data_IF_529157321808
#
_entry.id   IF_529157321808
#
_cell.length_a   1.000
_cell.length_b   1.000
_cell.length_c   1.000
_cell.angle_alpha   90.00
_cell.angle_beta   90.00
_cell.angle_gamma   90.00
#
_symmetry.space_group_name_H-M   'P 1'
#
loop_
_entity.id
_entity.type
_entity.pdbx_description
1 polymer ?
#
# COMPACT_ATOMS: atom_id res chain seq x y z
N UNK A 1 -17.65 15.37 -40.75
CA UNK A 1 -16.09 15.24 -40.70
C UNK A 1 -15.19 14.20 -40.47
N UNK A 2 -14.33 13.81 -42.04
CA UNK A 2 -14.12 12.57 -42.14
C UNK A 2 -13.55 11.52 -40.87
N UNK A 3 -14.04 10.55 -40.79
CA UNK A 3 -13.61 9.11 -39.65
C UNK A 3 -12.17 8.87 -40.29
N UNK A 4 -11.53 9.08 -41.57
CA UNK A 4 -10.22 8.58 -42.03
C UNK A 4 -9.26 9.60 -41.52
N UNK A 5 -9.37 11.16 -40.58
CA UNK A 5 -8.34 11.48 -40.76
C UNK A 5 -8.04 11.42 -39.08
N UNK A 6 -8.69 10.86 -38.13
CA UNK A 6 -7.84 10.27 -36.88
C UNK A 6 -7.69 8.99 -36.57
N UNK A 7 -6.95 8.18 -37.66
CA UNK A 7 -6.67 7.44 -37.10
C UNK A 7 -5.25 7.12 -37.81
N UNK A 8 -4.56 6.74 -36.84
CA UNK A 8 -3.22 6.81 -37.37
C UNK A 8 -2.29 4.87 -37.10
N UNK A 9 -1.32 5.23 -38.17
CA UNK A 9 -0.64 3.47 -38.15
C UNK A 9 0.44 3.63 -36.71
N UNK A 10 0.57 2.83 -35.78
CA UNK A 10 1.64 2.46 -34.98
C UNK A 10 2.79 3.64 -35.05
N UNK A 11 3.38 3.53 -36.13
CA UNK A 11 4.31 4.36 -36.32
C UNK A 11 4.35 5.97 -36.34
N UNK A 12 3.09 6.38 -36.75
CA UNK A 12 2.40 7.72 -36.70
C UNK A 12 2.25 8.03 -35.49
N UNK A 13 2.04 7.12 -34.73
CA UNK A 13 1.00 7.19 -33.38
C UNK A 13 2.39 7.38 -32.26
N UNK A 14 3.29 6.67 -32.41
CA UNK A 14 4.69 6.38 -31.73
C UNK A 14 5.49 8.18 -32.01
N UNK A 15 5.40 8.30 -32.84
CA UNK A 15 5.96 9.61 -33.65
C UNK A 15 5.41 10.85 -33.11
N UNK A 16 3.98 10.38 -32.91
CA UNK A 16 2.95 11.52 -32.36
C UNK A 16 3.01 11.65 -30.95
N UNK A 17 3.32 10.89 -30.03
CA UNK A 17 3.16 10.49 -28.77
C UNK A 17 4.83 10.58 -28.52
N UNK A 18 5.52 11.06 -28.97
CA UNK A 18 7.04 11.41 -28.88
C UNK A 18 7.85 9.67 -27.75
N UNK A 19 7.30 8.57 -28.23
CA UNK A 19 7.67 7.68 -27.67
C UNK A 19 8.46 6.54 -29.03
N UNK A 20 8.77 5.19 -28.65
CA UNK A 20 9.22 4.81 -29.29
C UNK A 20 8.42 3.79 -29.99
N UNK A 21 8.02 2.91 -31.33
CA UNK A 21 7.04 1.93 -32.05
C UNK A 21 7.28 0.74 -30.91
N UNK A 22 8.02 0.12 -30.61
CA UNK A 22 8.59 -0.81 -29.43
C UNK A 22 7.71 -0.64 -27.51
N UNK A 23 7.50 0.88 -27.53
CA UNK A 23 6.78 0.92 -26.46
C UNK A 23 5.41 1.27 -26.95
N UNK A 24 4.92 1.51 -27.90
CA UNK A 24 3.12 1.44 -28.07
C UNK A 24 2.88 -0.16 -28.46
N UNK A 25 3.56 -1.54 -28.56
CA UNK A 25 3.97 -2.40 -28.63
C UNK A 25 3.38 -3.06 -27.88
N UNK A 26 4.50 -2.45 -26.79
CA UNK A 26 4.75 -3.17 -25.24
C UNK A 26 3.14 -2.60 -24.51
N UNK A 27 2.74 -1.67 -25.17
CA UNK A 27 1.24 -1.20 -23.91
C UNK A 27 -0.05 -1.70 -24.63
N UNK A 28 -0.12 -1.94 -26.31
CA UNK A 28 -0.79 -2.84 -27.46
C UNK A 28 -1.06 -4.35 -26.57
N UNK A 29 0.41 -4.66 -26.28
CA UNK A 29 0.20 -6.22 -25.62
C UNK A 29 -0.37 -6.22 -23.97
N UNK A 30 0.29 -5.43 -23.55
CA UNK A 30 -0.18 -5.15 -22.15
C UNK A 30 -2.47 -4.86 -22.02
N UNK A 31 -2.62 -4.15 -23.23
CA UNK A 31 -3.64 -4.28 -23.57
C UNK A 31 -4.29 -2.89 -22.83
N UNK A 32 -3.24 -1.97 -22.33
CA UNK A 32 -3.45 -0.79 -22.56
C UNK A 32 -4.15 0.27 -23.55
N UNK A 33 -3.23 0.15 -24.60
CA UNK A 33 -3.81 0.91 -25.81
C UNK A 33 -4.97 0.06 -26.69
N UNK A 34 -5.76 0.31 -27.39
CA UNK A 34 -6.46 -0.66 -28.35
C UNK A 34 -6.63 -0.34 -29.38
N UNK A 35 -5.60 -0.85 -30.91
CA UNK A 35 -6.39 -0.78 -31.88
C UNK A 35 -7.98 -0.03 -31.93
N UNK A 36 -8.35 0.77 -32.92
CA UNK A 36 -9.63 0.90 -33.95
C UNK A 36 -10.30 0.19 -34.72
N UNK A 37 -9.31 -0.09 -35.55
CA UNK A 37 -9.72 -1.18 -36.37
C UNK A 37 -8.38 -1.87 -36.95
N UNK A 38 -8.29 -3.43 -36.96
CA UNK A 38 -7.04 -4.11 -36.98
C UNK A 38 -7.85 -4.42 -39.05
N UNK A 39 -6.22 -4.40 -39.70
CA UNK A 39 -6.69 -4.45 -41.33
C UNK A 39 -6.12 -5.54 -42.18
N UNK A 40 -4.99 -6.03 -41.06
CA UNK A 40 -4.43 -7.39 -41.55
C UNK A 40 -3.12 -7.83 -40.75
N UNK A 41 -3.31 -8.84 -40.41
CA UNK A 41 -1.76 -9.74 -39.28
C UNK A 41 -1.21 -8.70 -39.28
N UNK A 42 -0.76 -7.67 -39.57
CA UNK A 42 0.60 -7.21 -39.32
C UNK A 42 0.41 -5.49 -39.49
N UNK A 43 -1.20 -4.96 -39.53
CA UNK A 43 -1.74 -3.63 -39.81
C UNK A 43 -2.76 -3.54 -38.89
N UNK A 44 -2.99 -2.15 -38.38
CA UNK A 44 -3.43 -1.69 -37.61
C UNK A 44 -3.51 -0.65 -36.97
N UNK A 45 -4.87 0.40 -36.92
CA UNK A 45 -5.07 1.62 -37.11
C UNK A 45 -5.61 1.99 -35.67
N UNK A 46 -5.28 3.26 -35.01
CA UNK A 46 -5.33 3.33 -33.83
C UNK A 46 -5.92 5.08 -33.31
N UNK A 47 -6.88 5.20 -33.34
CA UNK A 47 -7.15 6.82 -32.58
C UNK A 47 -6.19 7.71 -32.29
N UNK A 48 -6.78 8.67 -32.47
CA UNK A 48 -5.77 9.99 -32.38
C UNK A 48 -5.91 10.37 -30.24
N UNK A 49 -6.74 9.91 -30.06
CA UNK A 49 -6.82 9.68 -28.65
C UNK A 49 -5.86 9.16 -27.61
N UNK A 50 -5.72 8.52 -28.29
CA UNK A 50 -4.51 7.00 -27.82
C UNK A 50 -3.27 7.83 -27.23
N UNK A 51 -3.17 9.25 -28.07
CA UNK A 51 -1.79 10.12 -27.86
C UNK A 51 -1.84 10.39 -26.36
N UNK A 52 -3.12 11.01 -25.73
CA UNK A 52 -3.26 11.54 -24.53
C UNK A 52 -3.13 10.21 -23.30
N UNK A 53 -3.75 8.83 -23.77
CA UNK A 53 -3.84 7.85 -23.34
C UNK A 53 -1.95 7.81 -23.07
N UNK A 54 -1.64 7.63 -23.94
CA UNK A 54 0.04 7.46 -23.60
C UNK A 54 0.42 8.35 -22.72
N UNK A 55 0.65 9.51 -22.92
CA UNK A 55 1.19 10.89 -22.29
C UNK A 55 0.85 10.57 -20.62
N UNK A 56 -0.56 9.82 -20.36
CA UNK A 56 -1.21 9.89 -19.12
C UNK A 56 -0.24 8.74 -18.98
N UNK A 57 -0.07 7.33 -19.43
CA UNK A 57 0.88 6.11 -19.04
C UNK A 57 2.03 6.51 -18.73
N UNK A 58 2.54 7.26 -19.39
CA UNK A 58 4.18 8.15 -19.28
C UNK A 58 4.13 8.59 -17.60
N UNK A 59 3.01 9.70 -17.75
CA UNK A 59 3.09 10.66 -16.76
C UNK A 59 2.52 10.07 -15.19
N UNK A 60 1.99 8.70 -15.47
CA UNK A 60 1.75 7.84 -14.14
C UNK A 60 3.07 7.35 -13.96
N UNK A 61 3.76 6.57 -15.10
CA UNK A 61 5.50 5.82 -14.81
C UNK A 61 5.92 6.69 -14.69
N UNK A 62 6.56 7.96 -14.97
CA UNK A 62 7.80 8.99 -14.57
C UNK A 62 7.73 9.82 -13.66
N UNK A 63 6.07 9.81 -12.87
CA UNK A 63 6.08 11.09 -12.00
C UNK A 63 5.72 10.22 -10.69
N UNK A 64 4.13 9.11 -10.96
CA UNK A 64 4.18 8.41 -9.97
C UNK A 64 4.20 6.80 -9.62
N UNK A 65 5.38 6.59 -10.53
CA UNK A 65 5.74 4.83 -10.50
C UNK A 65 4.77 3.58 -10.39
N UNK A 66 3.62 4.04 -11.18
CA UNK A 66 2.82 2.92 -10.64
C UNK A 66 3.20 1.73 -11.82
N UNK A 67 3.26 0.61 -11.60
CA UNK A 67 3.32 -0.41 -12.26
C UNK A 67 1.93 -0.15 -13.44
N UNK A 68 2.55 -0.89 -14.61
CA UNK A 68 1.48 -1.28 -15.87
C UNK A 68 0.41 -1.45 -15.72
N UNK A 69 0.47 -2.47 -14.38
CA UNK A 69 -0.99 -3.11 -14.15
C UNK A 69 -1.96 -2.41 -13.51
N UNK A 70 -0.99 -1.37 -12.40
CA UNK A 70 -2.04 -0.68 -11.76
C UNK A 70 -2.83 0.14 -12.57
N UNK A 71 -1.61 0.82 -13.15
CA UNK A 71 -1.91 1.93 -14.78
C UNK A 71 -3.79 1.52 -15.49
N UNK A 72 -3.41 0.26 -15.63
CA UNK A 72 -4.44 -0.41 -16.74
C UNK A 72 -5.83 -0.54 -16.03
N UNK A 73 -6.18 -0.67 -14.40
CA UNK A 73 -6.86 -0.77 -14.04
C UNK A 73 -7.64 0.69 -13.45
N UNK A 74 -6.76 1.92 -13.39
CA UNK A 74 -7.10 3.18 -13.23
C UNK A 74 -7.51 3.52 -14.59
N UNK A 75 -6.96 3.23 -15.86
CA UNK A 75 -8.10 3.71 -17.24
C UNK A 75 -8.84 2.81 -17.64
N UNK A 76 -9.37 1.66 -16.91
CA UNK A 76 -10.24 0.79 -16.91
C UNK A 76 -11.55 1.14 -16.23
N UNK A 77 -11.36 1.68 -14.94
CA UNK A 77 -12.25 2.61 -13.97
C UNK A 77 -12.88 4.15 -14.38
N UNK A 78 -12.30 4.86 -15.18
CA UNK A 78 -12.37 6.23 -15.10
C UNK A 78 -12.20 6.52 -16.56
N UNK A 79 -12.23 7.55 -17.67
CA UNK A 79 -11.81 8.28 -18.78
C UNK A 79 -10.59 9.02 -18.36
N UNK A 80 -9.50 8.99 -19.50
CA UNK A 80 -8.65 9.17 -19.18
C UNK A 80 -8.21 10.67 -18.61
N UNK A 81 -9.20 11.52 -18.82
CA UNK A 81 -9.61 12.92 -18.43
C UNK A 81 -10.04 12.84 -17.18
N UNK A 82 -10.59 12.51 -16.46
CA UNK A 82 -11.39 12.28 -15.24
C UNK A 82 -10.10 11.80 -14.47
N UNK A 83 -9.51 10.45 -14.86
CA UNK A 83 -8.42 10.00 -14.23
C UNK A 83 -7.48 11.02 -13.76
N UNK A 84 -7.49 11.90 -15.27
CA UNK A 84 -6.18 12.90 -14.88
C UNK A 84 -6.69 14.20 -13.44
N UNK A 85 -8.10 15.02 -13.68
CA UNK A 85 -8.51 15.67 -13.15
C UNK A 85 -8.30 15.06 -11.65
N UNK A 86 -9.02 13.72 -11.24
CA UNK A 86 -9.15 13.48 -9.82
C UNK A 86 -7.91 13.38 -9.14
N UNK A 87 -6.81 12.80 -10.15
CA UNK A 87 -5.41 12.41 -9.58
C UNK A 87 -4.79 13.81 -9.57
N UNK A 88 -4.90 14.93 -10.02
CA UNK A 88 -4.14 16.23 -9.78
C UNK A 88 -4.86 17.17 -8.48
N UNK A 89 -5.97 16.64 -8.40
CA UNK A 89 -6.91 16.68 -7.36
C UNK A 89 -6.16 16.26 -6.10
N UNK A 90 -5.21 14.87 -5.99
CA UNK A 90 -4.69 14.10 -5.08
C UNK A 90 -3.35 14.53 -4.81
N UNK A 91 -2.81 15.40 -5.82
CA UNK A 91 -2.07 15.78 -5.82
C UNK A 91 -1.32 17.63 -5.06
N UNK A 92 -2.42 17.95 -5.67
CA UNK A 92 -1.98 19.94 -5.07
C UNK A 92 -3.20 20.24 -3.77
N UNK A 93 -3.67 19.73 -3.58
CA UNK A 93 -4.75 19.88 -2.50
C UNK A 93 -4.44 19.91 -1.14
N UNK A 94 -3.00 20.45 -0.21
CA UNK A 94 -3.44 21.23 0.71
C UNK A 94 -3.58 22.76 0.71
N UNK A 95 -4.27 23.34 -0.76
CA UNK A 95 -4.20 24.58 -1.08
C UNK A 95 -5.41 24.21 -0.58
N UNK A 96 -5.69 24.55 0.75
CA UNK A 96 -7.39 25.18 0.66
C UNK A 96 -7.32 26.68 0.02
N UNK A 97 -8.53 27.08 -0.63
CA UNK A 97 -8.42 28.02 -1.04
C UNK A 97 -8.16 29.69 -0.13
N UNK A 98 -7.35 30.15 -0.79
CA UNK A 98 -7.20 31.65 0.46
C UNK A 98 -8.35 32.11 1.13
N UNK A 99 -9.79 31.61 0.99
CA UNK A 99 -10.82 32.45 1.54
C UNK A 99 -11.02 31.44 2.23
N UNK A 100 -10.61 30.36 2.63
CA UNK A 100 -10.96 28.76 3.74
C UNK A 100 -9.53 28.30 4.33
N UNK A 101 -8.34 29.41 4.27
CA UNK A 101 -7.21 29.47 5.20
C UNK A 101 -8.17 30.02 6.48
N UNK A 102 -7.66 28.91 7.65
CA UNK A 102 -8.75 29.89 8.87
C UNK A 102 -7.35 30.67 9.49
N UNK A 103 -8.18 31.91 9.77
CA UNK A 103 -7.44 32.83 10.66
C UNK A 103 -5.94 32.37 11.62
N UNK A 104 -5.06 32.37 11.24
CA UNK A 104 -3.73 32.02 12.50
C UNK A 104 -4.37 32.06 13.79
N UNK A 105 -5.20 33.26 13.57
CA UNK A 105 -5.36 33.81 15.40
C UNK A 105 -6.62 32.89 15.75
N UNK A 106 -7.48 32.47 14.91
CA UNK A 106 -8.69 31.36 15.19
C UNK A 106 -8.57 30.58 16.12
N UNK A 107 -9.61 30.51 17.27
CA UNK A 107 -8.81 29.55 18.61
C UNK A 107 -10.62 29.12 19.05
N UNK A 108 -10.94 27.76 18.85
CA UNK A 108 -12.05 27.38 18.40
C UNK A 108 -12.60 26.22 19.98
N UNK A 109 -13.66 26.21 21.09
CA UNK A 109 -13.78 25.49 21.47
C UNK A 109 -14.10 24.19 21.07
N UNK A 110 -13.93 23.24 21.49
CA UNK A 110 -14.15 21.69 21.34
C UNK A 110 -15.53 21.24 20.16
N UNK A 111 -16.35 22.07 21.05
CA UNK A 111 -17.97 21.98 20.65
C UNK A 111 -17.95 22.64 18.98
N UNK A 112 -17.80 23.59 18.74
CA UNK A 112 -17.32 24.29 17.84
C UNK A 112 -16.01 24.04 16.73
N UNK A 113 -15.38 22.98 17.13
CA UNK A 113 -14.26 22.73 16.09
C UNK A 113 -14.83 21.15 15.92
N UNK A 114 -15.75 20.74 16.50
CA UNK A 114 -16.21 19.47 16.06
C UNK A 114 -17.65 19.72 15.09
N UNK A 115 -18.27 20.75 15.34
CA UNK A 115 -18.95 21.17 14.58
C UNK A 115 -18.78 21.22 13.03
N UNK A 116 -17.36 22.39 12.52
CA UNK A 116 -16.77 22.22 11.83
C UNK A 116 -16.29 21.65 11.14
N UNK A 117 -15.53 21.04 11.91
CA UNK A 117 -14.85 19.71 11.09
C UNK A 117 -15.43 18.33 10.80
N UNK A 118 -16.83 18.40 11.14
CA UNK A 118 -17.89 17.50 11.43
C UNK A 118 -17.21 16.00 12.17
N UNK A 119 -16.10 16.39 13.18
CA UNK A 119 -15.24 15.02 13.50
C UNK A 119 -16.03 15.03 14.72
N UNK A 120 -16.52 14.04 15.44
CA UNK A 120 -17.28 14.06 16.67
C UNK A 120 -15.69 13.96 18.00
N UNK A 121 -16.31 14.88 19.38
CA UNK A 121 -15.50 15.12 20.16
C UNK A 121 -14.27 13.59 20.79
N UNK A 122 -14.58 12.93 20.41
CA UNK A 122 -14.16 11.36 21.14
C UNK A 122 -12.73 11.37 19.56
N UNK A 123 -13.24 11.63 18.51
CA UNK A 123 -12.30 11.90 17.09
C UNK A 123 -11.26 12.42 17.84
N UNK A 124 -11.65 13.72 18.11
CA UNK A 124 -10.34 14.93 18.34
C UNK A 124 -10.11 14.80 19.77
N UNK A 125 -10.64 14.08 20.64
CA UNK A 125 -9.84 13.96 22.23
C UNK A 125 -8.47 12.39 21.01
N UNK A 126 -9.12 11.55 20.23
CA UNK A 126 -8.29 10.47 20.33
C UNK A 126 -7.07 11.55 19.07
N UNK A 127 -7.03 12.31 18.46
CA UNK A 127 -6.22 12.87 18.00
C UNK A 127 -5.44 13.94 18.86
N UNK A 128 -6.10 14.78 19.70
CA UNK A 128 -5.04 14.80 20.52
C UNK A 128 -4.59 13.92 21.74
N UNK A 129 -4.88 13.03 21.92
CA UNK A 129 -4.07 12.17 22.66
C UNK A 129 -3.06 11.14 22.08
N UNK A 130 -2.86 11.51 20.37
CA UNK A 130 -1.74 10.77 20.04
C UNK A 130 -0.71 12.20 19.28
N UNK A 131 -1.03 13.20 19.67
CA UNK A 131 0.07 14.25 19.91
C UNK A 131 -0.33 14.94 18.11
N UNK A 132 -1.23 14.66 17.71
CA UNK A 132 -1.69 15.20 16.18
C UNK A 132 -2.20 16.24 16.47
N UNK A 133 -2.85 16.82 17.62
CA UNK A 133 -3.62 18.21 17.25
C UNK A 133 -3.00 18.86 19.01
N UNK A 134 -2.85 19.82 19.46
CA UNK A 134 -2.05 20.19 20.26
C UNK A 134 -2.67 21.86 20.08
N UNK A 135 -3.48 21.21 21.33
CA UNK A 135 -4.75 22.71 21.49
C UNK A 135 -4.16 23.33 22.90
N UNK A 136 -4.44 24.93 22.68
CA UNK A 136 -4.15 25.43 24.09
C UNK A 136 -5.24 25.21 25.25
N UNK A 137 -4.59 25.23 26.42
CA UNK A 137 -5.29 25.33 27.65
C UNK A 137 -5.73 26.61 27.86
N UNK A 138 -7.05 27.03 27.96
CA UNK A 138 -7.63 28.27 28.77
C UNK A 138 -8.48 27.94 30.12
N UNK A 139 -7.72 28.14 30.91
CA UNK A 139 -8.29 27.56 32.54
C UNK A 139 -8.86 26.02 31.88
N UNK A 140 -10.01 25.60 32.10
CA UNK A 140 -10.44 24.05 32.11
C UNK A 140 -11.13 23.85 30.48
N UNK A 141 -10.94 24.94 29.72
CA UNK A 141 -11.34 25.08 28.28
C UNK A 141 -10.10 24.42 27.72
N UNK A 142 -10.16 23.82 26.30
CA UNK A 142 -9.19 23.21 25.05
C UNK A 142 -9.70 24.38 24.28
N UNK A 143 -8.67 24.83 23.53
CA UNK A 143 -9.04 26.06 22.23
C UNK A 143 -8.14 25.37 21.48
N UNK A 144 -8.73 25.33 20.07
CA UNK A 144 -7.85 24.25 18.75
C UNK A 144 -7.76 25.67 18.07
N UNK A 145 -6.52 25.38 17.46
CA UNK A 145 -6.17 26.83 15.83
C UNK A 145 -6.37 26.43 15.22
N UNK A 146 -5.70 26.95 14.35
CA UNK A 146 -5.93 26.96 12.84
C UNK A 146 -5.47 25.48 11.94
N UNK A 147 -4.09 25.25 12.88
CA UNK A 147 -3.71 24.24 12.06
C UNK A 147 -4.20 23.30 12.90
N UNK A 148 -4.72 22.86 14.20
CA UNK A 148 -5.45 21.78 14.77
C UNK A 148 -6.36 21.62 14.02
N UNK A 149 -7.19 22.56 13.34
CA UNK A 149 -9.00 22.43 12.31
C UNK A 149 -8.28 21.59 10.91
N UNK A 150 -6.73 22.42 10.31
CA UNK A 150 -6.06 21.29 9.00
C UNK A 150 -6.07 20.04 9.42
N UNK A 151 -5.61 20.04 10.42
CA UNK A 151 -5.07 18.15 10.40
C UNK A 151 -6.41 17.70 10.75
N UNK A 152 -7.32 18.30 11.76
CA UNK A 152 -8.68 17.33 11.64
C UNK A 152 -9.64 17.45 9.97
N UNK A 153 -9.67 18.37 9.29
CA UNK A 153 -9.86 18.59 8.42
C UNK A 153 -9.27 17.03 7.22
N UNK A 154 -8.10 17.27 7.73
CA UNK A 154 -7.25 15.88 6.99
C UNK A 154 -7.67 14.46 7.18
N UNK A 155 -7.98 14.50 8.63
CA UNK A 155 -8.44 13.41 9.45
C UNK A 155 -9.49 12.70 8.20
N UNK A 156 -10.60 14.07 8.85
CA UNK A 156 -11.86 13.91 8.24
C UNK A 156 -12.14 13.38 6.45
N UNK A 157 -11.51 13.87 5.89
CA UNK A 157 -11.09 13.77 4.51
C UNK A 157 -10.83 11.93 4.24
N UNK A 158 -10.05 11.52 5.14
CA UNK A 158 -9.33 10.54 5.37
C UNK A 158 -10.57 9.23 5.58
N UNK A 159 -11.61 10.16 6.36
CA UNK A 159 -12.46 9.03 7.11
C UNK A 159 -13.62 9.01 5.83
N UNK A 160 -13.92 9.57 5.39
CA UNK A 160 -14.65 10.15 3.66
C UNK A 160 -14.68 8.89 2.50
N UNK A 161 -12.86 9.18 2.80
CA UNK A 161 -12.16 8.13 1.53
C UNK A 161 -12.51 6.65 2.47
N UNK A 162 -13.04 6.60 3.43
CA UNK A 162 -13.63 5.22 3.70
C UNK A 162 -12.09 4.56 4.66
N UNK A 163 -11.10 5.62 5.22
CA UNK A 163 -9.85 4.97 5.06
C UNK A 163 -10.29 5.14 7.42
N UNK A 164 -9.84 3.52 7.59
CA UNK A 164 -10.61 3.58 9.05
C UNK A 164 -10.15 4.71 9.94
N UNK A 165 -10.88 4.95 11.04
CA UNK A 165 -10.47 6.39 11.93
C UNK A 165 -8.72 5.80 13.00
N UNK A 166 -8.90 4.61 13.02
CA UNK A 166 -7.40 4.09 14.07
C UNK A 166 -6.61 4.06 13.06
N UNK A 167 -6.72 3.33 11.71
CA UNK A 167 -5.30 3.69 10.59
C UNK A 167 -5.21 5.00 10.84
N UNK A 168 -6.27 6.11 11.05
CA UNK A 168 -5.56 7.58 10.55
C UNK A 168 -4.84 7.87 11.79
N UNK A 169 -5.44 7.56 12.90
CA UNK A 169 -4.40 8.29 14.01
C UNK A 169 -3.11 7.32 14.41
N UNK A 170 -2.90 6.06 13.93
CA UNK A 170 -1.58 5.28 13.72
C UNK A 170 -0.86 5.83 13.09
N UNK A 171 -1.50 6.27 11.20
CA UNK A 171 -0.56 7.17 10.51
C UNK A 171 -0.29 8.38 11.15
N UNK A 172 -0.62 9.05 11.92
CA UNK A 172 -0.25 10.58 12.09
C UNK A 172 0.50 10.61 13.44
N UNK A 173 -0.05 9.73 14.15
CA UNK A 173 1.34 9.23 15.21
C UNK A 173 2.82 8.75 14.97
N UNK A 174 2.51 8.39 13.99
CA UNK A 174 4.17 7.88 13.19
C UNK A 174 4.54 8.99 12.38
N UNK A 175 3.85 10.05 11.91
CA UNK A 175 4.78 11.05 11.57
C UNK A 175 4.82 12.25 12.55
N UNK A 176 4.17 12.05 13.40
CA UNK A 176 4.16 13.04 14.57
C UNK A 176 5.54 13.09 15.18
N UNK A 177 5.91 11.54 15.77
CA UNK A 177 6.83 11.14 16.72
C UNK A 177 8.32 11.81 15.85
N UNK A 178 8.09 11.03 14.52
CA UNK A 178 8.97 11.82 13.77
C UNK A 178 9.33 13.06 13.04
N UNK A 179 8.62 13.54 13.44
CA UNK A 179 8.43 15.46 12.94
C UNK A 179 8.74 16.17 13.91
N UNK A 180 8.42 15.34 15.47
CA UNK A 180 8.28 15.65 16.36
C UNK A 180 10.38 16.14 16.64
N UNK A 181 10.59 15.05 16.66
CA UNK A 181 12.24 14.94 16.40
C UNK A 181 13.21 15.93 15.83
N UNK A 182 12.79 15.90 14.48
CA UNK A 182 13.06 16.35 13.47
C UNK A 182 13.20 18.10 13.85
N UNK A 183 12.19 18.63 13.89
CA UNK A 183 11.89 19.78 14.28
C UNK A 183 12.76 20.19 15.41
N UNK A 184 12.60 19.49 16.29
CA UNK A 184 13.55 20.15 17.79
C UNK A 184 15.00 19.81 17.57
N UNK A 185 15.46 19.18 16.94
CA UNK A 185 17.01 19.77 16.17
C UNK A 185 16.92 20.55 15.60
N UNK A 186 15.94 20.65 14.33
CA UNK A 186 16.61 21.95 13.59
C UNK A 186 16.24 23.26 14.36
N UNK A 187 15.87 23.23 15.27
CA UNK A 187 15.01 24.71 15.88
C UNK A 187 16.67 24.77 16.84
N UNK A 188 17.21 23.61 17.56
CA UNK A 188 18.84 23.53 18.22
C UNK A 188 19.55 24.21 17.25
N UNK A 189 19.99 23.43 16.00
CA UNK A 189 21.00 23.90 15.06
C UNK A 189 20.83 25.02 14.51
N UNK A 190 19.48 25.82 13.84
CA UNK A 190 19.04 26.89 13.91
C UNK A 190 20.10 28.30 15.16
N UNK A 191 19.06 27.60 16.26
CA UNK A 191 19.52 28.80 17.10
C UNK A 191 21.03 28.75 17.63
N UNK A 192 21.70 27.74 17.74
CA UNK A 192 23.54 27.12 18.01
C UNK A 192 23.92 28.43 16.55
N UNK A 193 23.71 27.78 15.18
CA UNK A 193 24.00 28.66 14.12
C UNK A 193 24.21 30.44 14.47
N UNK A 194 22.95 31.03 14.80
CA UNK A 194 22.62 32.12 14.59
C UNK A 194 23.50 32.78 15.99
N UNK A 195 23.39 31.91 17.14
CA UNK A 195 24.45 32.22 18.53
C UNK A 195 25.75 32.57 18.08
N UNK A 196 26.43 31.89 17.29
CA UNK A 196 27.82 31.73 17.06
C UNK A 196 27.88 32.61 15.86
N UNK A 197 27.47 33.20 15.23
CA UNK A 197 27.65 33.52 13.79
C UNK A 197 27.72 35.52 13.95
N UNK A 198 27.18 35.74 15.29
CA UNK A 198 27.33 37.04 16.21
C UNK A 198 26.74 38.57 14.99
N UNK A 199 25.68 38.28 14.20
CA UNK A 199 25.78 39.15 13.16
C UNK A 199 24.26 39.05 12.38
N UNK A 200 23.68 38.03 12.86
CA UNK A 200 22.36 37.77 11.87
C UNK A 200 21.24 39.01 12.20
N UNK A 201 20.79 40.23 11.41
CA UNK A 201 19.61 40.46 11.61
C UNK A 201 18.24 40.26 11.77
N UNK A 202 17.79 40.55 12.42
CA UNK A 202 16.14 40.30 12.50
C UNK A 202 15.62 39.92 11.00
N UNK A 203 15.68 40.73 9.89
CA UNK A 203 15.22 40.39 8.86
C UNK A 203 16.24 39.28 7.88
N UNK A 204 17.70 39.38 7.84
CA UNK A 204 18.30 37.91 7.58
C UNK A 204 17.65 36.54 8.24
N UNK A 205 17.45 36.30 9.44
CA UNK A 205 16.72 35.71 10.33
C UNK A 205 15.52 35.05 9.49
N UNK A 206 14.52 35.90 9.74
CA UNK A 206 13.56 35.98 9.31
C UNK A 206 13.01 35.34 7.71
N UNK A 207 14.12 35.58 6.84
CA UNK A 207 14.62 35.36 5.33
C UNK A 207 14.77 33.88 5.66
N UNK A 208 15.59 33.57 6.07
CA UNK A 208 16.67 32.23 6.35
C UNK A 208 15.51 31.24 6.74
N UNK A 209 14.59 31.47 8.22
CA UNK A 209 13.68 30.53 8.14
C UNK A 209 12.40 30.45 7.49
N UNK A 210 11.99 31.47 6.17
CA UNK A 210 11.22 31.45 5.67
C UNK A 210 11.98 30.48 4.26
N UNK A 211 13.28 30.74 3.91
CA UNK A 211 13.70 29.98 3.06
C UNK A 211 14.15 28.41 3.51
N UNK A 212 14.53 28.17 4.84
CA UNK A 212 14.24 27.17 5.39
C UNK A 212 13.04 25.99 5.17
N UNK A 213 11.93 26.86 5.72
CA UNK A 213 10.64 25.83 5.47
C UNK A 213 10.27 25.38 4.42
N UNK A 214 9.99 26.23 3.49
CA UNK A 214 9.71 26.11 1.94
C UNK A 214 10.74 24.82 1.30
N UNK A 215 12.29 24.67 1.39
CA UNK A 215 13.12 23.81 0.66
C UNK A 215 12.60 22.44 1.62
N UNK A 216 12.49 22.35 2.90
CA UNK A 216 12.47 21.42 4.03
C UNK A 216 10.65 20.56 3.57
N UNK A 217 9.30 21.17 3.18
CA UNK A 217 8.68 20.80 2.67
C UNK A 217 8.67 20.31 1.77
N UNK A 218 9.45 20.62 0.39
CA UNK A 218 9.82 20.35 -0.55
C UNK A 218 10.58 18.80 -0.92
N UNK A 219 11.63 18.95 0.35
CA UNK A 219 12.64 18.13 0.70
C UNK A 219 11.80 16.36 1.36
N UNK A 220 10.82 16.63 2.15
CA UNK A 220 10.08 16.00 3.00
C UNK A 220 8.89 15.48 2.06
N UNK A 221 8.40 15.85 1.06
CA UNK A 221 7.24 15.28 0.70
C UNK A 221 8.12 14.46 -0.71
N UNK A 222 9.11 15.01 -1.33
CA UNK A 222 9.97 14.26 -2.54
C UNK A 222 10.66 13.05 -1.37
N UNK A 223 11.16 13.14 -0.59
CA UNK A 223 11.84 11.48 0.35
C UNK A 223 10.46 11.02 0.45
N UNK A 224 9.99 11.50 1.20
CA UNK A 224 8.35 10.50 1.60
C UNK A 224 7.94 9.87 0.22
N UNK A 225 7.61 10.60 -1.22
CA UNK A 225 7.96 9.76 -1.87
C UNK A 225 8.38 8.21 -2.59
N UNK A 226 9.65 8.99 -2.85
CA UNK A 226 10.47 8.13 -2.98
C UNK A 226 10.73 6.72 -2.02
N UNK A 227 10.47 7.21 -0.54
CA UNK A 227 11.07 6.36 0.85
C UNK A 227 9.58 5.08 0.28
N UNK A 228 8.39 5.73 0.02
CA UNK A 228 6.55 4.70 -0.11
C UNK A 228 7.02 3.84 -1.39
N UNK A 229 7.82 4.70 -2.49
CA UNK A 229 8.01 3.22 -3.56
C UNK A 229 9.14 2.34 -3.32
N UNK A 230 10.22 2.72 -2.68
CA UNK A 230 11.33 1.78 -1.96
C UNK A 230 10.75 0.67 -1.26
N UNK A 231 9.80 1.04 -0.31
CA UNK A 231 9.08 0.26 0.66
C UNK A 231 8.23 -0.68 -0.09
N UNK A 232 7.07 0.46 -0.86
CA UNK A 232 6.12 -0.16 -1.16
C UNK A 232 6.47 -1.47 -2.62
N UNK A 233 7.54 -1.16 -2.95
CA UNK A 233 8.46 -2.47 -4.22
C UNK A 233 8.97 -3.85 -3.21
N UNK A 234 9.22 -3.58 -2.05
CA UNK A 234 10.02 -4.40 -1.42
C UNK A 234 8.54 -5.11 -0.39
N UNK A 235 7.64 -4.77 -0.30
CA UNK A 235 6.55 -5.73 0.14
C UNK A 235 5.86 -6.60 -1.08
N UNK A 236 5.95 -5.69 -2.23
CA UNK A 236 5.72 -6.47 -3.40
C UNK A 236 6.50 -7.85 -3.62
N UNK A 237 7.75 -7.75 -3.51
CA UNK A 237 8.66 -8.48 -3.14
C UNK A 237 8.39 -9.79 -2.18
N UNK A 238 8.17 -8.75 -1.50
CA UNK A 238 7.68 -10.46 0.20
C UNK A 238 6.73 -11.00 -0.65
N UNK A 239 5.51 -11.07 -0.93
CA UNK A 239 4.49 -11.65 -1.43
C UNK A 239 4.86 -12.71 -2.66
N UNK A 240 5.79 -12.43 -3.38
CA UNK A 240 6.43 -13.44 -4.38
C UNK A 240 7.60 -14.17 -3.67
N UNK A 241 8.24 -14.46 -2.37
CA UNK A 241 8.90 -15.00 -1.69
C UNK A 241 7.84 -15.66 -1.14
N UNK A 242 6.71 -15.00 -0.68
CA UNK A 242 6.23 -15.77 0.34
C UNK A 242 5.27 -17.28 -0.82
N UNK A 243 5.31 -16.72 -1.98
CA UNK A 243 4.46 -17.96 -2.89
C UNK A 243 5.41 -18.80 -2.98
N UNK A 244 6.96 -18.44 -3.37
CA UNK A 244 7.69 -19.06 -3.43
C UNK A 244 8.46 -20.39 -2.27
N UNK A 245 8.07 -19.27 -1.11
CA UNK A 245 8.66 -20.25 0.24
C UNK A 245 7.57 -21.47 0.69
N UNK A 246 6.28 -21.10 0.50
CA UNK A 246 5.23 -21.78 0.91
C UNK A 246 5.47 -23.20 0.14
N UNK A 247 5.38 -22.85 -1.19
CA UNK A 247 5.73 -24.20 -2.12
C UNK A 247 7.08 -25.16 -1.82
N UNK A 248 8.08 -24.44 -1.48
CA UNK A 248 8.64 -25.45 -1.31
C UNK A 248 8.79 -25.87 0.25
N UNK A 249 8.00 -25.20 1.05
CA UNK A 249 7.98 -25.97 2.61
C UNK A 249 6.94 -26.99 2.11
N UNK A 250 5.98 -26.95 1.63
CA UNK A 250 5.02 -27.58 1.29
C UNK A 250 5.55 -29.58 1.15
N UNK A 251 6.10 -28.72 -0.25
CA UNK A 251 7.10 -29.81 -0.85
C UNK A 251 7.88 -30.69 0.16
N UNK A 252 8.68 -30.24 0.99
CA UNK A 252 9.55 -30.58 2.19
C UNK A 252 8.20 -31.61 3.61
N UNK A 253 7.14 -30.71 3.47
CA UNK A 253 6.42 -31.62 4.99
C UNK A 253 5.52 -32.66 4.36
N UNK A 254 5.28 -33.09 2.47
CA UNK A 254 5.24 -33.87 2.17
C UNK A 254 5.69 -34.76 2.18
N UNK A 255 7.17 -34.61 1.73
CA UNK A 255 8.00 -35.82 2.19
C UNK A 255 8.03 -36.31 3.23
N UNK A 256 7.78 -35.39 3.97
CA UNK A 256 8.19 -35.58 5.67
C UNK A 256 6.50 -36.66 5.99
N UNK A 257 5.83 -36.51 5.67
CA UNK A 257 4.54 -37.39 5.66
C UNK A 257 4.74 -38.63 5.07
N UNK A 258 5.11 -38.55 4.01
CA UNK A 258 5.44 -40.09 3.13
C UNK A 258 6.46 -40.86 3.90
N UNK A 259 7.68 -39.81 4.87
CA UNK A 259 8.50 -40.62 5.58
C UNK A 259 7.86 -41.11 7.09
N UNK A 260 6.60 -40.58 7.23
CA UNK A 260 6.02 -40.81 8.84
C UNK A 260 5.19 -41.98 8.48
N UNK A 261 4.63 -42.45 7.02
CA UNK A 261 3.53 -43.40 6.23
C UNK A 261 2.54 -42.87 6.75
N UNK A 262 2.05 -41.12 6.48
CA UNK A 262 1.24 -40.59 6.58
C UNK A 262 0.58 -40.62 5.31
N UNK A 263 0.58 -41.30 4.21
CA UNK A 263 -0.03 -41.28 3.23
C UNK A 263 -1.25 -40.57 2.74
N UNK A 264 -2.56 -40.46 3.45
CA UNK A 264 -3.70 -39.80 2.84
C UNK A 264 -3.32 -38.25 3.59
N UNK A 265 -2.64 -37.97 4.73
CA UNK A 265 -2.40 -36.47 4.94
C UNK A 265 -1.13 -36.16 3.75
N UNK A 266 -0.35 -36.86 3.27
CA UNK A 266 0.57 -36.57 2.23
C UNK A 266 -0.24 -36.06 1.10
N UNK A 267 -1.00 -36.98 0.64
CA UNK A 267 -2.42 -36.63 -0.51
C UNK A 267 -2.88 -36.10 -0.78
N UNK A 268 -3.75 -35.51 1.13
CA UNK A 268 -4.21 -34.19 0.53
C UNK A 268 -3.96 -33.08 0.64
N UNK A 269 -2.13 -32.72 1.14
CA UNK A 269 -1.14 -31.86 1.11
C UNK A 269 -1.28 -31.68 -0.01
N UNK A 270 -0.77 -32.40 -1.29
CA UNK A 270 -0.29 -32.14 -2.71
C UNK A 270 -1.38 -32.09 -3.33
N UNK A 271 -2.62 -32.44 -3.02
CA UNK A 271 -4.00 -31.94 -4.04
C UNK A 271 -4.25 -30.45 -3.63
N UNK A 272 -3.86 -29.65 -2.09
CA UNK A 272 -4.59 -28.61 -2.12
C UNK A 272 -2.99 -28.03 -3.02
N UNK A 273 -1.60 -28.21 -2.60
CA UNK A 273 -0.69 -27.16 -3.14
C UNK A 273 -0.43 -27.46 -4.75
N UNK A 274 -1.39 -28.84 -5.08
CA UNK A 274 -1.26 -28.05 -6.61
C UNK A 274 -2.76 -27.86 -7.24
N UNK A 275 -3.43 -27.00 -5.90
CA UNK A 275 -4.26 -26.03 -6.30
C UNK A 275 -6.17 -26.82 -6.61
N UNK A 276 -5.85 -28.68 -6.54
CA UNK A 276 -6.98 -29.85 -7.10
C UNK A 276 -8.15 -29.48 -5.73
N UNK A 277 -9.22 -29.48 -6.17
CA UNK A 277 -10.27 -30.22 -5.03
C UNK A 277 -10.01 -31.72 -4.55
N UNK A 278 -10.16 -31.82 -3.77
CA UNK A 278 -9.85 -33.18 -2.44
C UNK A 278 -11.06 -33.73 -2.38
N UNK A 279 -12.72 -33.01 -2.23
CA UNK A 279 -13.88 -33.66 -2.17
C UNK A 279 -14.10 -33.42 -0.66
N UNK A 280 -13.67 -32.73 0.57
CA UNK A 280 -13.69 -32.84 2.08
C UNK A 280 -13.79 -31.37 1.98
N UNK A 281 -15.06 -30.19 2.79
CA UNK A 281 -15.40 -29.04 2.40
C UNK A 281 -14.26 -27.90 3.48
N UNK A 282 -13.97 -28.39 4.76
CA UNK A 282 -12.54 -27.55 4.71
C UNK A 282 -11.28 -28.19 4.44
N UNK A 283 -10.84 -28.90 3.33
CA UNK A 283 -9.38 -28.92 2.75
C UNK A 283 -9.57 -28.11 1.43
N UNK A 284 -11.15 -28.00 0.53
CA UNK A 284 -11.42 -27.32 -0.11
C UNK A 284 -11.51 -25.98 0.53
N UNK A 285 -11.90 -25.12 1.35
CA UNK A 285 -11.80 -23.98 1.64
C UNK A 285 -10.16 -23.60 2.25
N UNK A 286 -9.68 -24.44 3.21
CA UNK A 286 -8.57 -24.41 3.10
C UNK A 286 -7.39 -24.32 1.86
N UNK A 287 -8.08 -24.63 0.70
CA UNK A 287 -7.30 -24.88 -0.54
C UNK A 287 -7.53 -23.47 -1.48
N UNK A 288 -8.26 -22.77 -0.89
CA UNK A 288 -8.92 -21.78 -1.55
C UNK A 288 -8.33 -20.34 -1.05
N UNK A 289 -7.90 -20.32 0.38
CA UNK A 289 -7.23 -19.81 0.93
C UNK A 289 -5.47 -19.81 0.85
N UNK A 290 -5.44 -21.09 0.86
CA UNK A 290 -3.50 -20.96 0.58
C UNK A 290 -2.99 -20.58 -0.14
N UNK A 291 -3.62 -20.42 -1.78
CA UNK A 291 -2.85 -19.63 -2.75
C UNK A 291 -3.75 -18.72 -2.93
N UNK A 292 -5.02 -18.24 -2.31
CA UNK A 292 -5.95 -17.25 -2.61
C UNK A 292 -5.27 -16.13 -3.16
N UNK A 293 -4.41 -15.47 -2.71
CA UNK A 293 -3.19 -14.41 -2.67
C UNK A 293 -2.72 -14.43 -3.99
N UNK A 294 -1.99 -15.32 -4.39
CA UNK A 294 -1.24 -15.81 -5.69
C UNK A 294 -2.58 -15.88 -6.84
N UNK A 295 -3.78 -16.51 -6.44
CA UNK A 295 -4.38 -16.06 -7.55
C UNK A 295 -5.45 -14.50 -8.21
N UNK A 296 -4.74 -13.82 -7.51
CA UNK A 296 -5.42 -12.26 -7.11
C UNK A 296 -4.94 -11.73 -9.20
N UNK A 297 -4.24 -12.87 -9.75
CA UNK A 297 -3.87 -12.19 -10.54
C UNK A 297 -2.77 -10.90 -11.15
N UNK A 298 -2.51 -10.32 -9.80
CA UNK A 298 -1.52 -9.03 -9.67
C UNK A 298 -2.87 -7.86 -9.23
N UNK A 299 -3.43 -8.02 -8.73
CA UNK A 299 -4.12 -6.95 -8.21
C UNK A 299 -3.31 -7.48 -6.40
N UNK A 300 -3.27 -6.17 -6.28
CA UNK A 300 -2.13 -6.19 -4.78
C UNK A 300 -3.08 -5.95 -3.92
N UNK A 301 -4.23 -5.08 -4.09
CA UNK A 301 -5.39 -5.21 -3.06
C UNK A 301 -6.01 -5.84 -2.59
N UNK A 302 -6.81 -6.93 -4.01
CA UNK A 302 -6.73 -8.20 -3.79
C UNK A 302 -6.33 -9.02 -3.23
N UNK A 303 -5.16 -9.34 -3.49
CA UNK A 303 -3.84 -10.33 -2.79
C UNK A 303 -3.88 -10.25 -1.33
N UNK A 304 -3.77 -8.57 -1.30
CA UNK A 304 -3.75 -8.15 0.46
C UNK A 304 -4.92 -8.92 0.70
N UNK A 305 -6.20 -8.71 0.67
CA UNK A 305 -7.65 -8.94 0.84
C UNK A 305 -7.55 -9.87 1.13
N UNK A 306 -7.04 -11.54 0.35
CA UNK A 306 -6.82 -12.36 0.61
C UNK A 306 -5.88 -13.52 1.06
N UNK A 307 -4.90 -12.62 1.75
CA UNK A 307 -3.90 -12.71 2.81
C UNK A 307 -4.51 -12.58 4.23
N UNK A 308 -5.25 -11.36 4.18
CA UNK A 308 -6.06 -11.15 5.67
C UNK A 308 -6.90 -12.39 5.70
N UNK A 309 -7.79 -12.19 4.91
CA UNK A 309 -8.61 -13.80 4.82
C UNK A 309 -7.72 -14.99 4.85
N UNK A 310 -7.22 -15.06 4.35
CA UNK A 310 -6.33 -16.59 4.68
C UNK A 310 -5.73 -16.48 6.81
N UNK A 311 -5.37 -15.65 6.56
CA UNK A 311 -4.72 -15.30 8.01
C UNK A 311 -5.75 -15.90 8.72
N UNK A 312 -7.08 -14.89 8.62
CA UNK A 312 -7.88 -15.31 9.80
C UNK A 312 -8.29 -16.69 10.12
N UNK A 313 -9.18 -17.19 8.58
CA UNK A 313 -9.27 -18.23 8.57
C UNK A 313 -8.05 -19.66 9.09
N UNK A 314 -6.26 -19.45 9.44
CA UNK A 314 -5.57 -20.36 9.56
C UNK A 314 -5.83 -20.07 10.65
N UNK A 315 -5.75 -18.78 11.71
CA UNK A 315 -5.61 -18.78 12.98
C UNK A 315 -7.02 -19.53 13.76
N UNK A 316 -8.30 -19.07 13.32
CA UNK A 316 -9.07 -19.75 13.53
C UNK A 316 -9.78 -21.30 13.18
N UNK A 317 -8.67 -21.93 12.60
CA UNK A 317 -8.73 -23.28 12.26
C UNK A 317 -8.55 -24.31 13.15
N UNK A 318 -8.92 -25.48 13.49
CA UNK A 318 -8.88 -26.26 14.71
C UNK A 318 -8.81 -27.82 13.79
N UNK A 319 -7.45 -27.86 13.76
CA UNK A 319 -7.44 -29.57 13.19
C UNK A 319 -8.26 -30.59 13.98
N UNK A 320 -9.18 -30.92 12.75
CA UNK A 320 -9.77 -32.04 13.58
C UNK A 320 -10.72 -33.17 12.96
N UNK A 321 -10.66 -34.56 13.39
CA UNK A 321 -11.11 -35.56 12.56
C UNK A 321 -10.36 -36.64 11.77
N UNK A 322 -10.29 -36.75 11.00
CA UNK A 322 -9.49 -37.95 9.76
C UNK A 322 -8.96 -36.94 9.08
N UNK A 323 -8.63 -35.78 8.50
CA UNK A 323 -8.26 -34.84 8.09
C UNK A 323 -7.21 -33.90 8.98
N UNK A 324 -7.25 -34.21 10.10
CA UNK A 324 -6.65 -33.02 10.97
C UNK A 324 -4.77 -33.22 10.26
N UNK A 325 -4.12 -34.22 10.15
CA UNK A 325 -2.63 -33.83 10.21
C UNK A 325 -2.67 -32.76 8.71
N UNK A 326 -3.54 -33.27 7.55
CA UNK A 326 -2.71 -32.04 6.53
C UNK A 326 -3.44 -30.89 6.71
N UNK A 327 -4.76 -30.51 7.52
CA UNK A 327 -4.77 -29.06 7.84
C UNK A 327 -3.87 -28.63 8.90
N UNK A 328 -3.63 -29.78 9.97
CA UNK A 328 -1.97 -28.92 10.33
C UNK A 328 -1.04 -28.41 10.13
N UNK A 329 -0.90 -29.42 8.61
CA UNK A 329 0.43 -29.56 8.40
C UNK A 329 0.45 -27.82 7.47
N UNK A 330 -0.98 -27.44 6.97
CA UNK A 330 -1.22 -26.05 5.75
C UNK A 330 -1.14 -25.30 6.75
N UNK A 331 -2.41 -25.11 8.48
CA UNK A 331 -1.83 -24.33 8.83
C UNK A 331 -0.52 -23.41 9.29
N UNK A 332 0.39 -24.70 10.23
CA UNK A 332 1.43 -24.45 10.06
C UNK A 332 2.40 -24.14 9.48
N UNK A 333 2.37 -24.20 7.88
CA UNK A 333 3.44 -24.07 6.75
C UNK A 333 3.01 -22.35 6.74
N UNK A 334 1.43 -22.27 6.36
CA UNK A 334 1.09 -20.83 6.04
C UNK A 334 1.43 -19.80 7.14
N UNK A 335 1.49 -20.30 8.59
CA UNK A 335 1.45 -19.29 9.47
C UNK A 335 2.74 -18.82 9.62
N UNK A 336 3.32 -19.65 9.76
CA UNK A 336 5.07 -19.87 9.67
C UNK A 336 5.89 -19.01 8.90
N UNK A 337 5.37 -19.33 7.67
CA UNK A 337 5.52 -18.53 6.68
C UNK A 337 5.56 -16.64 5.99
N UNK A 338 4.37 -16.64 6.81
CA UNK A 338 3.33 -15.64 6.45
C UNK A 338 4.26 -14.21 6.74
N UNK A 339 4.07 -13.17 5.69
CA UNK A 339 4.88 -11.94 5.85
C UNK A 339 4.18 -11.44 7.22
N UNK A 340 5.56 -10.93 7.86
CA UNK A 340 5.34 -10.35 9.34
C UNK A 340 4.38 -9.01 9.16
N UNK A 341 4.03 -8.19 8.01
CA UNK A 341 2.90 -7.37 8.49
C UNK A 341 1.79 -8.07 8.71
N UNK A 342 1.20 -9.18 8.56
CA UNK A 342 -0.22 -10.30 9.00
C UNK A 342 0.46 -10.90 10.50
N UNK A 343 1.24 -10.20 11.68
CA UNK A 343 1.46 -10.88 12.54
C UNK A 343 1.08 -11.98 13.02
N UNK A 344 1.57 -13.07 11.85
CA UNK A 344 1.36 -14.69 12.58
C UNK A 344 2.45 -15.02 13.24
N UNK A 345 3.34 -14.62 13.97
CA UNK A 345 4.53 -15.26 14.43
C UNK A 345 4.42 -16.39 15.51
N UNK A 346 3.16 -15.55 16.72
CA UNK A 346 2.99 -16.50 17.64
C UNK A 346 1.95 -17.67 17.26
N UNK A 347 0.90 -16.86 16.61
CA UNK A 347 0.41 -18.33 15.81
C UNK A 347 0.57 -19.43 14.97
N UNK A 348 2.01 -19.10 14.59
CA UNK A 348 2.51 -19.84 14.05
C UNK A 348 3.47 -20.64 14.93
N UNK A 349 3.86 -20.42 15.62
CA UNK A 349 4.88 -21.16 16.58
C UNK A 349 4.05 -22.59 16.97
N UNK A 350 2.64 -21.96 17.38
CA UNK A 350 1.78 -22.64 18.46
C UNK A 350 1.43 -23.54 17.04
N UNK A 351 1.10 -23.43 15.92
CA UNK A 351 0.64 -24.36 14.70
C UNK A 351 2.24 -25.29 14.78
N UNK A 352 2.87 -24.73 15.04
CA UNK A 352 4.77 -25.32 14.50
C UNK A 352 4.72 -26.88 15.86
N UNK A 353 4.41 -26.14 17.02
CA UNK A 353 4.61 -26.95 17.92
C UNK A 353 3.55 -28.08 18.46
N UNK A 354 1.98 -27.75 17.66
CA UNK A 354 1.26 -28.78 17.49
C UNK A 354 1.22 -29.80 16.62
N UNK A 355 2.18 -29.42 15.87
CA UNK A 355 2.52 -30.92 14.36
C UNK A 355 3.13 -31.70 14.91
N UNK A 356 3.34 -33.25 14.60
CA UNK A 356 3.78 -34.51 14.76
C UNK A 356 5.04 -33.62 14.51
N UNK A 357 6.07 -34.86 15.34
CA UNK A 357 7.43 -34.51 15.12
C UNK A 357 8.46 -34.74 13.66
N UNK A 358 7.63 -35.58 12.95
CA UNK A 358 8.39 -35.98 11.18
C UNK A 358 8.27 -34.33 10.69
N UNK A 359 6.88 -33.92 10.47
CA UNK A 359 6.43 -32.82 9.71
C UNK A 359 7.12 -31.41 10.38
N UNK A 360 6.79 -31.37 11.86
CA UNK A 360 7.37 -30.39 12.28
C UNK A 360 8.93 -29.77 11.96
N UNK A 361 9.70 -31.11 12.46
CA UNK A 361 11.44 -31.10 11.96
C UNK A 361 11.28 -30.81 10.67
N UNK A 362 10.85 -31.05 9.44
CA UNK A 362 11.19 -30.91 8.14
C UNK A 362 10.69 -29.01 7.91
N UNK A 363 9.77 -28.76 8.60
CA UNK A 363 9.28 -27.43 8.80
C UNK A 363 10.17 -26.44 9.50
N UNK A 364 10.74 -26.80 10.62
CA UNK A 364 11.82 -26.40 11.68
C UNK A 364 12.86 -26.05 10.92
N UNK A 365 13.69 -27.01 9.81
CA UNK A 365 14.66 -27.26 9.16
C UNK A 365 14.72 -26.24 7.89
N UNK A 366 13.51 -26.15 7.15
CA UNK A 366 13.44 -25.39 6.02
C UNK A 366 13.49 -23.66 6.66
N UNK A 367 12.52 -23.04 7.54
CA UNK A 367 13.02 -22.22 8.58
C UNK A 367 14.13 -21.91 8.21
N UNK A 368 15.17 -22.72 9.63
CA UNK A 368 16.60 -22.13 9.71
C UNK A 368 17.20 -22.07 8.71
N UNK A 369 16.93 -22.94 7.64
CA UNK A 369 18.07 -22.48 6.13
C UNK A 369 17.64 -20.91 5.43
N UNK A 370 16.59 -21.10 5.90
CA UNK A 370 15.90 -19.54 4.81
C UNK A 370 15.77 -18.39 5.73
N UNK A 371 16.44 -18.44 7.15
CA UNK A 371 16.81 -17.77 7.76
C UNK A 371 18.23 -17.06 7.69
N UNK A 372 19.12 -18.36 7.36
CA UNK A 372 20.90 -17.86 6.88
C UNK A 372 21.20 -17.54 5.32
N UNK A 373 19.77 -17.52 4.87
CA UNK A 373 20.22 -16.89 3.16
C UNK A 373 19.36 -16.09 3.02
N UNK A 374 18.60 -14.92 4.15
CA UNK A 374 18.26 -14.09 4.43
C UNK A 374 19.21 -12.93 4.80
#
# INVERSE_FOLDING_TARGET
>A
MNAQKNLLRIGELAREAGVSVTTVKFYVKEGLIRPARKTGRNMAYYDRSCISAIALIRKLQRERYYPLSVIKRLMEAAPVERVELELLDAIHKVDLPDSEMPNPEERLPLSEAARRTELTARQIARLTECGALAPVREGRRKLYSADDLGVMALAKRRLDAGIPFEQTVRSFSIYENALREAVRAEVDDFTSGALMSGSVTAEAGARMIRVSDETLDGFIALRRKALNRAFGSRRLEDLGRFETALGQAMARVEAALHAAGQERAMDDCLAVHAGKPVGERLLDEAAAHFWGFARAGGDIARALAESVRARDFFVALEPAGERAAALACLKAVWLSLAPAVLGCAEAGRAALEALPETPAAALRAFLAERDKGA
#
